data_IF_043089130762
#
_entry.id   IF_043089130762
#
_cell.length_a   1.000
_cell.length_b   1.000
_cell.length_c   1.000
_cell.angle_alpha   90.00
_cell.angle_beta   90.00
_cell.angle_gamma   90.00
#
_symmetry.space_group_name_H-M   'P 1'
#
loop_
_entity.id
_entity.type
_entity.pdbx_description
1 polymer ?
#
# COMPACT_ATOMS: atom_id res chain seq x y z
N UNK A 1 34.26 -6.87 13.09
CA UNK A 1 33.40 -7.46 12.35
C UNK A 1 32.98 -6.86 10.97
N UNK A 2 32.44 -8.05 10.27
CA UNK A 2 32.03 -8.08 8.96
C UNK A 2 31.54 -6.67 8.69
N UNK A 3 31.69 -5.30 7.75
CA UNK A 3 31.49 -4.51 7.34
C UNK A 3 29.98 -5.13 6.83
N UNK A 4 28.70 -4.40 7.61
CA UNK A 4 27.41 -4.83 7.73
C UNK A 4 26.71 -4.56 6.05
N UNK A 5 27.75 -3.51 5.25
CA UNK A 5 26.76 -2.54 4.00
C UNK A 5 27.49 -2.97 3.03
N UNK A 6 28.33 -4.11 3.21
CA UNK A 6 28.71 -4.48 1.68
C UNK A 6 27.40 -5.21 1.21
N UNK A 7 26.74 -4.69 0.18
CA UNK A 7 25.66 -5.65 -0.58
C UNK A 7 26.20 -7.11 -0.59
N UNK A 8 25.45 -7.80 -0.01
CA UNK A 8 25.66 -9.12 0.40
C UNK A 8 23.95 -9.77 0.37
N UNK A 9 24.28 -11.17 -0.83
CA UNK A 9 25.08 -11.67 -1.95
C UNK A 9 23.99 -10.63 -2.71
N UNK A 10 25.21 -9.98 -4.48
CA UNK A 10 24.52 -9.57 -5.38
C UNK A 10 25.06 -10.49 -6.25
N UNK A 11 24.82 -11.19 -7.11
CA UNK A 11 23.32 -11.45 -7.10
C UNK A 11 22.44 -12.34 -5.73
N UNK A 12 21.44 -11.84 -5.31
CA UNK A 12 20.63 -12.62 -3.70
C UNK A 12 20.73 -13.77 -4.24
N UNK A 13 20.96 -14.83 -2.77
CA UNK A 13 20.46 -16.35 -3.07
C UNK A 13 19.13 -16.38 -3.76
N UNK A 14 19.03 -17.72 -4.04
CA UNK A 14 17.54 -18.20 -5.20
C UNK A 14 16.25 -17.48 -4.08
N UNK A 15 16.92 -18.02 -2.87
CA UNK A 15 15.54 -17.57 -1.90
C UNK A 15 15.14 -16.17 -1.24
N UNK A 16 16.71 -15.57 -1.71
CA UNK A 16 16.48 -13.70 -0.93
C UNK A 16 16.02 -13.65 -2.35
N UNK A 17 16.69 -13.65 -3.45
CA UNK A 17 15.62 -13.29 -4.83
C UNK A 17 13.66 -13.41 -5.00
N UNK A 18 13.43 -14.87 -4.85
CA UNK A 18 11.87 -15.01 -4.74
C UNK A 18 11.43 -14.31 -3.10
N UNK A 19 12.05 -13.88 -1.97
CA UNK A 19 10.77 -12.84 -1.37
C UNK A 19 11.24 -11.40 -1.55
N UNK A 20 11.96 -10.93 -2.29
CA UNK A 20 12.30 -9.66 -3.00
C UNK A 20 11.54 -9.82 -4.09
N UNK A 21 11.19 -10.53 -5.00
CA UNK A 21 10.03 -10.18 -5.72
C UNK A 21 8.72 -10.51 -5.46
N UNK A 22 8.87 -11.39 -4.12
CA UNK A 22 7.24 -11.50 -3.58
C UNK A 22 6.76 -10.02 -2.79
N UNK A 23 8.01 -9.18 -2.18
CA UNK A 23 7.32 -8.06 -1.68
C UNK A 23 7.54 -6.72 -3.00
N UNK A 24 7.95 -6.79 -4.12
CA UNK A 24 7.58 -6.11 -5.03
C UNK A 24 6.39 -6.19 -5.69
N UNK A 25 6.26 -7.34 -5.74
CA UNK A 25 4.77 -7.99 -6.45
C UNK A 25 4.11 -6.95 -5.89
N UNK A 26 3.88 -6.86 -4.43
CA UNK A 26 2.96 -6.51 -3.46
C UNK A 26 2.67 -4.74 -3.32
N UNK A 27 3.96 -4.10 -4.21
CA UNK A 27 4.02 -2.44 -4.14
C UNK A 27 3.43 -2.61 -5.39
N UNK A 28 3.88 -3.13 -6.76
CA UNK A 28 3.05 -2.63 -8.04
C UNK A 28 1.50 -3.00 -7.96
N UNK A 29 1.16 -4.22 -6.78
CA UNK A 29 -0.69 -4.47 -6.30
C UNK A 29 -1.16 -2.93 -5.78
N UNK A 30 0.21 -2.65 -5.08
CA UNK A 30 -0.66 -1.27 -4.61
C UNK A 30 -0.53 0.07 -5.19
N UNK A 31 0.14 -0.13 -5.93
CA UNK A 31 0.19 1.36 -6.94
C UNK A 31 -0.87 1.13 -8.23
N UNK A 32 -1.34 -0.18 -8.40
CA UNK A 32 -2.37 -0.15 -9.23
C UNK A 32 -3.59 -0.21 -8.34
N UNK A 33 -3.95 -0.32 -7.49
CA UNK A 33 -5.04 0.00 -6.08
C UNK A 33 -5.58 1.47 -5.74
N UNK A 34 -3.81 2.05 -5.85
CA UNK A 34 -3.56 3.54 -5.64
C UNK A 34 -3.88 4.58 -6.97
N UNK A 35 -3.94 4.05 -7.82
CA UNK A 35 -4.10 4.70 -9.29
C UNK A 35 -5.75 4.79 -9.25
N UNK A 36 -6.78 3.50 -8.97
CA UNK A 36 -7.70 3.17 -8.90
C UNK A 36 -8.91 4.49 -8.36
N UNK A 37 -8.28 4.61 -7.03
CA UNK A 37 -8.72 5.62 -5.88
C UNK A 37 -8.20 6.62 -5.85
N UNK A 38 -7.00 7.08 -7.08
CA UNK A 38 -6.85 8.77 -6.98
C UNK A 38 -7.46 9.57 -6.83
N UNK A 39 -8.98 9.50 -7.33
CA UNK A 39 -9.77 10.25 -7.25
C UNK A 39 -10.70 10.39 -6.51
N UNK A 40 -10.55 9.41 -5.43
CA UNK A 40 -11.95 9.38 -4.37
C UNK A 40 -11.80 10.66 -3.41
N UNK A 41 -11.13 11.00 -3.18
CA UNK A 41 -11.29 12.45 -2.36
C UNK A 41 -11.86 13.56 -3.42
N UNK A 42 -12.00 13.34 -4.89
CA UNK A 42 -12.96 14.42 -5.46
C UNK A 42 -14.30 13.63 -5.36
N UNK A 43 -14.64 12.51 -5.50
CA UNK A 43 -15.85 11.72 -5.83
C UNK A 43 -16.50 11.68 -4.52
N UNK A 44 -15.77 11.85 -3.11
CA UNK A 44 -16.52 11.82 -1.95
C UNK A 44 -17.28 13.28 -2.14
N UNK A 45 -16.58 14.61 -2.33
CA UNK A 45 -17.66 15.63 -2.75
C UNK A 45 -18.92 15.60 -3.31
N UNK A 46 -19.15 14.70 -4.31
CA UNK A 46 -20.36 14.66 -5.39
C UNK A 46 -21.69 14.52 -4.48
N UNK A 47 -22.48 15.62 -4.52
CA UNK A 47 -23.92 15.91 -4.49
C UNK A 47 -24.73 14.86 -4.50
N UNK A 48 -25.51 14.97 -3.08
CA UNK A 48 -26.22 13.44 -3.03
C UNK A 48 -27.72 13.67 -4.02
N UNK A 49 -27.87 15.15 -4.65
CA UNK A 49 -28.76 14.82 -5.87
C UNK A 49 -28.28 14.65 -7.16
N UNK A 50 -27.11 14.35 -6.70
CA UNK A 50 -26.15 13.76 -8.41
C UNK A 50 -27.28 12.19 -8.28
N UNK A 51 -27.31 12.10 -9.63
CA UNK A 51 -28.13 10.65 -10.38
C UNK A 51 -27.62 9.24 -10.72
N UNK A 52 -26.08 9.59 -10.38
CA UNK A 52 -25.22 8.68 -10.08
C UNK A 52 -24.57 8.09 -8.45
N UNK A 53 -25.35 9.33 -7.53
CA UNK A 53 -24.74 9.89 -6.55
C UNK A 53 -24.25 8.18 -5.74
N UNK A 54 -24.91 7.36 -5.20
CA UNK A 54 -24.78 5.62 -5.11
C UNK A 54 -23.62 5.20 -5.89
N UNK A 55 -23.85 4.93 -7.00
CA UNK A 55 -22.79 4.43 -7.34
C UNK A 55 -21.71 5.18 -7.54
N UNK A 56 -21.08 6.39 -7.56
CA UNK A 56 -19.98 6.96 -7.09
C UNK A 56 -19.41 6.46 -5.89
N UNK A 57 -20.36 6.47 -4.53
CA UNK A 57 -20.30 6.33 -3.25
C UNK A 57 -19.85 4.77 -3.20
N UNK A 58 -20.68 3.92 -3.87
CA UNK A 58 -20.22 2.25 -4.31
C UNK A 58 -19.18 2.19 -4.79
N UNK A 59 -18.50 2.99 -5.66
CA UNK A 59 -16.92 2.72 -6.42
C UNK A 59 -16.36 3.79 -5.77
N UNK A 60 -16.03 4.50 -4.84
CA UNK A 60 -15.42 5.12 -3.90
C UNK A 60 -15.22 4.07 -2.63
N UNK A 61 -16.27 3.54 -1.79
CA UNK A 61 -16.17 2.56 -1.06
C UNK A 61 -14.88 1.31 -1.53
N UNK A 62 -15.35 0.58 -2.79
CA UNK A 62 -14.86 -0.30 -2.99
C UNK A 62 -13.19 -0.05 -3.41
N UNK A 63 -12.90 0.92 -4.18
CA UNK A 63 -11.33 1.37 -4.54
C UNK A 63 -11.04 1.85 -3.52
N UNK A 64 -11.35 2.05 -2.22
CA UNK A 64 -10.78 2.63 -1.06
C UNK A 64 -10.24 1.73 -0.29
N UNK A 65 -11.52 0.33 0.02
CA UNK A 65 -10.93 -1.29 0.01
C UNK A 65 -10.01 -1.74 -0.20
N UNK A 66 -9.87 -2.11 -1.20
CA UNK A 66 -8.81 -2.56 -2.06
C UNK A 66 -7.87 -1.91 -2.38
N UNK A 67 -7.19 -0.25 -1.87
CA UNK A 67 -6.49 0.34 -1.66
C UNK A 67 -5.85 0.37 -0.48
N UNK A 68 -6.91 -0.04 0.69
CA UNK A 68 -5.96 -0.09 2.18
C UNK A 68 -5.72 -1.42 2.03
N UNK A 69 -6.64 -2.47 1.55
CA UNK A 69 -5.66 -4.06 1.81
C UNK A 69 -4.74 -4.17 1.00
N UNK A 70 -4.18 -3.80 -0.04
CA UNK A 70 -3.06 -3.60 -1.34
C UNK A 70 -2.02 -2.92 -0.58
N UNK A 71 -2.21 -1.86 0.19
CA UNK A 71 -1.31 -1.13 1.22
C UNK A 71 -0.72 -1.41 2.13
N UNK A 72 -1.69 -2.54 3.27
CA UNK A 72 -1.10 -3.37 4.33
C UNK A 72 -0.26 -4.45 3.56
N UNK A 73 -0.64 -4.82 2.98
CA UNK A 73 0.03 -6.08 2.20
C UNK A 73 1.32 -5.83 1.79
N UNK A 74 1.69 -4.49 1.25
CA UNK A 74 2.82 -3.60 0.84
C UNK A 74 3.61 -3.46 2.08
N UNK A 75 3.11 -2.97 2.74
CA UNK A 75 3.91 -2.39 3.80
C UNK A 75 4.48 -3.96 4.74
N UNK A 76 2.91 -4.66 4.90
CA UNK A 76 3.90 -6.00 5.19
C UNK A 76 4.74 -6.92 4.77
N UNK A 77 4.61 -6.81 3.96
CA UNK A 77 5.61 -7.71 3.37
C UNK A 77 7.00 -7.01 2.84
N UNK A 78 6.95 -5.55 2.58
CA UNK A 78 8.20 -4.62 2.65
C UNK A 78 8.61 -4.31 4.46
N UNK A 79 8.41 -4.53 5.41
CA UNK A 79 8.57 -4.55 6.57
C UNK A 79 9.19 -6.26 7.00
N UNK A 80 8.50 -6.67 6.18
CA UNK A 80 8.73 -8.36 7.17
C UNK A 80 10.30 -8.73 5.85
N UNK A 81 10.61 -7.99 5.02
CA UNK A 81 11.52 -8.27 3.97
C UNK A 81 12.84 -7.92 4.82
N UNK A 82 12.31 -6.36 5.61
CA UNK A 82 13.53 -5.73 5.95
C UNK A 82 13.97 -6.56 7.89
N UNK A 83 12.86 -6.99 8.05
CA UNK A 83 13.07 -7.73 9.40
C UNK A 83 13.80 -9.17 9.39
N UNK A 84 13.70 -9.88 8.08
CA UNK A 84 14.22 -11.13 7.88
C UNK A 84 15.65 -10.75 7.02
N UNK A 85 15.59 -9.57 6.75
CA UNK A 85 17.36 -9.59 5.31
C UNK A 85 17.63 -8.00 5.80
N UNK A 86 17.99 -7.82 7.63
CA UNK A 86 18.36 -6.78 7.72
C UNK A 86 19.45 -5.87 7.46
N UNK A 87 20.38 -6.88 6.50
CA UNK A 87 21.66 -6.60 5.62
C UNK A 87 22.03 -6.37 4.42
N UNK A 88 20.38 -6.61 3.70
CA UNK A 88 20.02 -6.74 1.80
C UNK A 88 20.61 -5.34 1.48
N UNK A 89 20.69 -4.27 2.59
CA UNK A 89 20.75 -3.17 2.02
C UNK A 89 21.56 -2.28 1.73
N UNK A 90 22.40 -1.58 0.39
CA UNK A 90 23.53 -1.00 0.23
C UNK A 90 24.24 -0.34 0.69
N UNK A 91 23.48 0.36 1.97
CA UNK A 91 24.12 1.10 2.81
C UNK A 91 23.05 1.72 3.82
N UNK A 92 23.22 2.28 4.79
CA UNK A 92 21.71 2.40 5.76
C UNK A 92 20.96 3.57 5.22
N UNK A 93 21.45 4.22 4.00
CA UNK A 93 20.35 5.44 3.46
C UNK A 93 19.05 4.23 2.87
N UNK A 94 19.53 3.40 2.25
CA UNK A 94 18.73 2.51 1.11
C UNK A 94 17.93 1.78 2.28
N UNK A 95 18.39 1.49 3.40
CA UNK A 95 17.53 1.06 4.95
C UNK A 95 16.64 1.74 5.28
N UNK A 96 16.85 3.11 5.27
CA UNK A 96 15.91 4.16 5.92
C UNK A 96 14.67 4.26 5.26
N UNK A 97 15.47 4.63 3.43
CA UNK A 97 14.08 4.58 2.67
C UNK A 97 13.50 3.45 2.72
N UNK A 98 14.04 2.19 2.47
CA UNK A 98 12.72 1.48 2.57
C UNK A 98 11.84 1.35 4.11
N UNK A 99 12.56 1.45 4.90
CA UNK A 99 11.37 1.53 6.44
C UNK A 99 10.37 2.92 6.19
N UNK A 100 10.93 3.79 5.64
CA UNK A 100 10.36 5.28 5.17
C UNK A 100 8.83 4.93 3.84
N UNK A 101 9.46 3.81 3.15
CA UNK A 101 8.30 3.60 2.21
C UNK A 101 7.63 2.70 2.70
N UNK A 102 7.96 1.79 4.44
CA UNK A 102 6.73 0.94 4.34
C UNK A 102 6.00 2.15 5.59
N UNK A 103 6.58 2.77 5.92
CA UNK A 103 5.83 3.48 6.96
C UNK A 103 4.70 4.41 6.26
N UNK A 104 5.10 4.67 4.61
CA UNK A 104 4.04 5.65 3.97
C UNK A 104 3.16 4.58 3.28
N UNK A 105 3.05 3.40 3.05
CA UNK A 105 2.35 2.98 2.75
C UNK A 105 1.13 2.41 3.59
N UNK A 106 1.27 2.40 5.05
CA UNK A 106 0.31 2.47 6.47
C UNK A 106 -0.25 3.54 6.42
N UNK A 107 0.42 4.37 5.96
CA UNK A 107 -0.39 6.03 5.80
C UNK A 107 -1.52 6.22 4.81
N UNK A 108 -1.13 5.65 3.94
CA UNK A 108 -1.83 5.49 2.72
C UNK A 108 -3.14 4.56 2.90
N UNK A 109 -2.59 3.37 3.75
CA UNK A 109 -4.06 2.44 4.22
C UNK A 109 -4.82 3.15 5.22
N UNK A 110 -4.21 3.92 6.12
CA UNK A 110 -5.06 4.79 7.20
C UNK A 110 -5.87 5.43 6.60
N UNK A 111 -5.48 6.52 5.23
CA UNK A 111 -6.50 7.46 4.47
C UNK A 111 -7.42 6.32 4.01
N UNK A 112 -6.94 5.43 3.33
CA UNK A 112 -7.81 4.74 2.40
C UNK A 112 -9.08 4.39 3.22
N UNK A 113 -8.59 4.03 4.21
CA UNK A 113 -10.16 3.49 5.35
C UNK A 113 -10.73 4.68 5.63
N UNK A 114 -10.17 5.96 5.52
CA UNK A 114 -11.29 6.98 5.87
C UNK A 114 -11.96 7.23 4.96
N UNK A 115 -11.86 7.37 3.31
CA UNK A 115 -12.54 7.33 2.44
C UNK A 115 -13.74 5.80 2.16
N UNK A 116 -13.05 4.67 2.54
CA UNK A 116 -13.71 4.22 2.56
C UNK A 116 -14.92 4.05 3.90
N UNK A 117 -14.94 4.15 4.96
CA UNK A 117 -15.79 4.96 5.90
C UNK A 117 -16.54 5.65 5.99
N UNK A 118 -16.07 6.69 4.87
CA UNK A 118 -17.16 8.28 4.52
C UNK A 118 -17.77 7.51 3.31
N UNK A 119 -17.58 6.62 2.89
CA UNK A 119 -18.58 6.28 1.38
C UNK A 119 -19.48 5.24 1.99
N UNK A 120 -19.27 4.54 3.24
CA UNK A 120 -19.85 3.74 3.25
C UNK A 120 -21.28 4.07 4.47
N UNK A 121 -20.73 5.25 5.07
CA UNK A 121 -21.30 6.26 5.85
C UNK A 121 -22.82 7.03 4.70
N UNK A 122 -22.06 7.51 3.43
CA UNK A 122 -23.11 7.94 2.55
C UNK A 122 -24.14 7.12 2.06
N UNK A 123 -23.76 5.43 1.99
CA UNK A 123 -24.47 4.88 1.30
C UNK A 123 -25.79 4.44 2.70
N UNK A 124 -27.02 5.14 2.98
CA UNK A 124 -27.83 4.57 3.49
C UNK A 124 -28.45 3.40 3.05
N UNK A 125 -28.78 2.07 3.93
CA UNK A 125 -29.25 1.05 3.80
C UNK A 125 -28.98 -0.01 3.43
N UNK A 126 -27.89 -0.93 4.01
CA UNK A 126 -27.56 -2.42 4.26
C UNK A 126 -27.51 -2.47 5.62
N UNK A 127 -29.11 -2.84 6.06
CA UNK A 127 -29.53 -3.69 7.28
C UNK A 127 -29.79 -5.11 6.73
#
# INVERSE_FOLDING_TARGET
MPDPYVKRPNPYPEEVEKDYDEYKKYHDLNSEARQKSKNNHLLLRTSENNPRYRQIMETVRDTAHDSMIAANNASAARAGFDHKYPYAYENPGAKQTHQKTAMELLNGARRARIHEQKASRALPGEK
#
